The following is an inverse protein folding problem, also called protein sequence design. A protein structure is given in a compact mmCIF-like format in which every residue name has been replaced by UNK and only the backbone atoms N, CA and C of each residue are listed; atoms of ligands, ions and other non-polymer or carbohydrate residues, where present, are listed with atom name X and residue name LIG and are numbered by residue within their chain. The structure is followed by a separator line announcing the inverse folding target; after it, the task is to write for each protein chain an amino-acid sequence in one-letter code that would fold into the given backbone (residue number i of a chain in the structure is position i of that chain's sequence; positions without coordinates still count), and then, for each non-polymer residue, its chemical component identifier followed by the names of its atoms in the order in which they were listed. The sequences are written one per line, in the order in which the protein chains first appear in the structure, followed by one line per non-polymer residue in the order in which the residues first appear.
data_IF_666893580658
#
_entry.id   IF_666893580658
#
_cell.length_a   1.000
_cell.length_b   1.000
_cell.length_c   1.000
_cell.angle_alpha   90.00
_cell.angle_beta   90.00
_cell.angle_gamma   90.00
#
_symmetry.space_group_name_H-M   'P 1'
#
loop_
_entity.id
_entity.type
_entity.pdbx_description
1 polymer ?
#
# COMPACT_ATOMS: atom_id res chain seq x y z
N UNK A 1 -35.68 -32.23 -8.98
CA UNK A 1 -34.10 -31.13 -9.43
C UNK A 1 -33.26 -31.38 -9.63
N UNK A 2 -32.66 -31.55 -10.72
CA UNK A 2 -30.97 -31.86 -10.97
C UNK A 2 -30.09 -32.16 -10.26
N UNK A 3 -29.84 -33.89 -10.40
CA UNK A 3 -28.96 -34.64 -11.47
C UNK A 3 -27.64 -34.44 -11.19
N UNK A 4 -26.66 -33.39 -9.99
CA UNK A 4 -25.67 -33.33 -10.49
C UNK A 4 -24.73 -33.56 -8.81
N UNK A 5 -25.15 -34.60 -7.85
CA UNK A 5 -24.81 -34.81 -6.97
C UNK A 5 -23.70 -36.15 -6.84
N UNK A 6 -23.77 -36.31 -8.46
CA UNK A 6 -22.59 -38.04 -8.41
C UNK A 6 -21.07 -37.26 -8.63
N UNK A 7 -20.35 -37.78 -7.64
CA UNK A 7 -18.99 -37.61 -7.66
C UNK A 7 -18.09 -37.38 -6.20
N UNK A 8 -18.83 -37.37 -5.37
CA UNK A 8 -17.49 -37.69 -4.39
C UNK A 8 -17.37 -39.58 -4.41
N UNK A 9 -15.54 -39.48 -4.55
CA UNK A 9 -15.32 -40.31 -4.23
C UNK A 9 -14.69 -40.85 -5.71
N UNK A 10 -13.12 -40.82 -6.20
CA UNK A 10 -12.48 -41.65 -5.60
C UNK A 10 -10.89 -41.02 -5.02
N UNK A 11 -10.81 -41.94 -4.25
CA UNK A 11 -9.24 -41.32 -3.12
C UNK A 11 -8.14 -41.51 -3.22
N UNK A 12 -7.16 -40.93 -3.21
CA UNK A 12 -5.87 -40.96 -3.40
C UNK A 12 -5.60 -39.99 -1.99
N UNK A 13 -5.27 -40.74 -1.18
CA UNK A 13 -4.59 -40.09 0.26
C UNK A 13 -3.41 -40.41 -0.23
N UNK A 14 -2.60 -39.20 -0.59
CA UNK A 14 -0.88 -39.25 0.36
C UNK A 14 -0.75 -37.70 0.76
N UNK A 15 -0.68 -38.21 2.26
CA UNK A 15 -0.23 -37.20 3.70
C UNK A 15 1.14 -36.46 2.90
N UNK A 16 0.75 -35.19 3.51
CA UNK A 16 1.83 -34.22 4.03
C UNK A 16 2.59 -33.69 2.70
N UNK A 17 2.47 -32.26 2.37
CA UNK A 17 3.18 -30.72 2.90
C UNK A 17 2.23 -29.64 3.14
N UNK A 18 2.20 -29.30 4.25
CA UNK A 18 1.54 -27.79 4.50
C UNK A 18 1.83 -26.89 3.57
N UNK A 19 1.69 -25.76 2.79
CA UNK A 19 2.28 -24.45 2.40
C UNK A 19 2.13 -23.93 4.08
N UNK A 20 2.97 -24.26 4.97
CA UNK A 20 3.12 -23.06 5.84
C UNK A 20 3.85 -21.92 5.71
N UNK A 21 3.33 -20.91 5.88
CA UNK A 21 4.05 -19.50 5.25
C UNK A 21 4.20 -19.29 3.73
N UNK A 22 2.95 -18.93 3.57
CA UNK A 22 3.86 -18.08 2.17
C UNK A 22 2.10 -16.76 2.53
N UNK A 23 2.79 -15.48 2.84
CA UNK A 23 2.12 -14.19 2.94
C UNK A 23 1.17 -13.87 1.32
N UNK A 24 0.18 -14.88 1.66
CA UNK A 24 -0.96 -14.27 0.49
C UNK A 24 -1.92 -13.29 1.37
N UNK A 25 -1.21 -11.84 0.80
CA UNK A 25 -1.95 -10.97 0.38
C UNK A 25 -3.05 -11.78 -0.20
N UNK A 26 -3.98 -11.08 -0.07
CA UNK A 26 -4.93 -11.72 -0.86
C UNK A 26 -5.85 -10.80 -1.89
N UNK A 27 -4.63 -11.01 -2.86
CA UNK A 27 -4.15 -10.02 -4.73
C UNK A 27 -5.85 -9.70 -4.85
N UNK A 28 -6.61 -9.79 -4.65
CA UNK A 28 -7.94 -9.54 -5.16
C UNK A 28 -8.79 -8.61 -4.72
N UNK A 29 -8.22 -7.50 -3.82
CA UNK A 29 -8.05 -6.30 -4.07
C UNK A 29 -6.60 -5.12 -3.78
N UNK A 30 -6.14 -5.54 -4.12
CA UNK A 30 -4.77 -4.31 -4.04
C UNK A 30 -5.29 -3.06 -4.88
N UNK A 31 -5.30 -2.06 -4.40
CA UNK A 31 -6.33 -0.73 -4.86
C UNK A 31 -4.80 0.04 -5.71
N UNK A 32 -3.78 -0.05 -5.54
CA UNK A 32 -2.83 0.78 -6.43
C UNK A 32 -3.22 -0.08 -7.71
N UNK A 33 -2.52 1.11 -8.70
CA UNK A 33 -2.48 0.50 -10.03
C UNK A 33 -0.90 -0.32 -10.18
N UNK A 34 0.21 0.37 -9.42
CA UNK A 34 1.16 -0.33 -9.08
C UNK A 34 0.98 -1.83 -8.75
N UNK A 35 2.53 -2.54 -8.78
CA UNK A 35 2.29 -3.74 -7.71
C UNK A 35 2.35 -3.66 -6.73
N UNK A 36 2.43 -4.35 -5.79
CA UNK A 36 2.23 -5.29 -4.18
C UNK A 36 3.56 -4.46 -4.05
N UNK A 37 4.71 -5.08 -4.73
CA UNK A 37 6.08 -5.08 -4.24
C UNK A 37 6.63 -3.94 -5.11
N UNK A 38 6.40 -2.76 -5.80
CA UNK A 38 6.47 -1.25 -5.88
C UNK A 38 6.93 -0.79 -4.87
N UNK A 39 8.40 -0.35 -5.05
CA UNK A 39 9.25 0.84 -3.50
C UNK A 39 8.91 1.46 -3.36
N UNK A 40 8.66 2.22 -1.91
CA UNK A 40 8.21 3.00 -1.89
C UNK A 40 8.78 3.79 -0.40
N UNK A 41 8.69 4.76 -0.60
CA UNK A 41 9.97 6.03 0.49
C UNK A 41 8.94 6.04 1.86
N UNK A 42 9.32 5.31 2.80
CA UNK A 42 9.08 6.12 3.99
C UNK A 42 9.91 6.50 5.31
N UNK A 43 9.27 6.96 6.16
CA UNK A 43 10.67 7.19 7.11
C UNK A 43 10.54 6.61 8.62
N UNK A 44 11.79 6.01 9.34
CA UNK A 44 11.79 5.41 10.77
C UNK A 44 11.15 5.76 11.61
N UNK A 45 9.86 6.60 11.81
CA UNK A 45 8.97 7.55 12.68
C UNK A 45 8.14 6.37 12.24
N UNK A 46 7.00 5.96 11.02
CA UNK A 46 6.21 5.62 10.66
C UNK A 46 6.48 3.90 10.69
N UNK A 47 7.92 3.80 10.14
CA UNK A 47 7.95 2.13 10.89
C UNK A 47 8.33 1.61 11.79
N UNK A 48 9.14 2.38 12.44
CA UNK A 48 9.95 1.74 13.75
C UNK A 48 9.33 2.98 15.13
N UNK A 49 8.73 4.09 14.91
CA UNK A 49 8.13 4.50 16.19
C UNK A 49 6.43 4.65 15.96
N UNK A 50 5.98 4.14 15.39
CA UNK A 50 4.67 3.79 14.60
C UNK A 50 3.61 5.27 14.38
N UNK A 51 4.39 6.10 14.27
CA UNK A 51 3.75 7.46 14.06
C UNK A 51 3.03 7.62 12.86
N UNK A 52 1.70 8.20 13.03
CA UNK A 52 1.04 8.16 11.84
C UNK A 52 1.20 8.52 10.22
N UNK A 53 0.86 8.21 9.54
CA UNK A 53 1.17 8.96 7.85
C UNK A 53 0.25 10.29 7.90
N UNK A 54 1.05 11.34 7.38
CA UNK A 54 0.49 12.38 7.53
C UNK A 54 0.46 13.25 6.10
N UNK A 55 1.68 12.34 5.19
CA UNK A 55 1.98 13.13 3.94
C UNK A 55 1.95 12.23 2.88
N UNK A 56 0.92 11.87 1.60
CA UNK A 56 1.36 10.82 0.44
C UNK A 56 1.75 11.46 -0.29
N UNK A 57 2.64 11.10 -1.17
CA UNK A 57 2.95 11.59 -2.51
C UNK A 57 2.96 10.45 -3.66
N UNK A 58 2.77 11.10 -4.72
CA UNK A 58 2.90 10.09 -5.78
C UNK A 58 3.69 10.95 -7.04
N UNK A 59 5.35 11.22 -6.96
CA UNK A 59 5.86 11.94 -7.47
C UNK A 59 5.56 11.89 -9.57
N UNK A 60 6.29 12.75 -9.70
CA UNK A 60 6.28 12.92 -11.30
C UNK A 60 7.31 11.66 -11.63
N UNK A 61 8.04 11.27 -11.16
CA UNK A 61 9.43 10.07 -11.20
C UNK A 61 8.55 8.41 -10.91
N UNK A 62 7.13 8.84 -10.94
CA UNK A 62 6.10 7.78 -10.48
C UNK A 62 6.75 6.64 -9.16
N UNK A 63 7.40 7.78 -8.26
CA UNK A 63 7.53 7.06 -7.02
C UNK A 63 6.46 7.52 -6.06
N UNK A 64 6.50 6.59 -5.24
CA UNK A 64 5.09 6.48 -3.30
C UNK A 64 6.33 6.93 -2.64
N UNK A 65 5.87 8.39 -1.85
CA UNK A 65 5.97 8.76 -0.49
C UNK A 65 4.90 8.57 0.39
N UNK A 66 5.53 7.89 1.64
CA UNK A 66 4.84 7.88 2.97
C UNK A 66 5.28 8.38 4.30
N UNK A 67 4.99 9.34 4.55
CA UNK A 67 5.69 10.43 5.47
C UNK A 67 4.50 10.35 6.22
N UNK A 68 5.56 10.79 8.26
CA UNK A 68 4.52 10.93 9.31
C UNK A 68 4.63 12.69 9.41
N UNK A 69 4.40 13.77 8.44
CA UNK A 69 4.27 14.97 8.04
C UNK A 69 5.05 15.70 8.69
N UNK A 70 6.26 15.18 9.48
CA UNK A 70 7.53 15.45 10.34
C UNK A 70 8.48 16.09 9.59
N UNK A 71 9.38 16.50 10.47
CA UNK A 71 10.76 17.13 10.02
C UNK A 71 11.83 15.84 9.94
N UNK A 72 12.89 15.62 8.56
CA UNK A 72 12.88 14.13 8.41
C UNK A 72 14.51 14.44 8.05
N UNK A 73 15.75 13.61 8.56
CA UNK A 73 17.15 13.80 7.90
C UNK A 73 17.06 12.58 7.06
N UNK A 74 18.19 12.60 6.83
CA UNK A 74 18.48 11.20 5.48
C UNK A 74 18.60 9.68 5.86
N UNK A 75 19.61 9.80 7.50
CA UNK A 75 19.18 8.85 8.15
C UNK A 75 18.01 7.97 8.82
N UNK A 76 16.64 8.68 8.51
CA UNK A 76 14.99 8.63 8.91
C UNK A 76 14.34 8.03 7.89
N UNK A 77 15.51 7.88 6.20
CA UNK A 77 14.25 7.62 5.10
C UNK A 77 14.55 5.64 5.32
N UNK A 78 13.61 5.05 5.00
CA UNK A 78 13.08 3.86 4.59
C UNK A 78 12.64 3.86 3.61
N UNK A 79 12.95 2.30 2.81
CA UNK A 79 12.27 1.54 1.82
C UNK A 79 11.60 0.59 2.21
N UNK A 80 10.19 0.49 1.90
CA UNK A 80 9.32 -0.82 2.03
C UNK A 80 8.54 -0.63 0.52
N UNK A 81 7.38 -2.13 0.53
CA UNK A 81 6.98 -1.98 -0.59
C UNK A 81 5.21 -1.61 -0.45
N UNK A 82 4.72 -1.44 -1.38
CA UNK A 82 3.19 -0.61 -1.14
C UNK A 82 2.29 -1.34 -0.30
N UNK A 83 2.53 -2.78 -0.59
CA UNK A 83 2.31 -4.16 0.67
C UNK A 83 2.41 -3.91 1.61
N UNK A 84 3.70 -3.08 2.11
CA UNK A 84 4.07 -2.92 3.72
C UNK A 84 3.64 -1.47 4.01
N UNK A 85 3.01 -1.03 3.26
CA UNK A 85 2.35 0.12 3.75
C UNK A 85 1.00 -0.30 3.93
N UNK A 86 0.38 -1.06 3.18
CA UNK A 86 -1.34 -1.45 3.69
C UNK A 86 -1.05 -1.98 4.74
N UNK A 87 -0.37 -2.77 5.06
CA UNK A 87 -0.12 -3.42 6.29
C UNK A 87 0.34 -2.46 7.53
N UNK A 88 0.69 -1.57 7.31
CA UNK A 88 1.06 -0.44 8.21
C UNK A 88 -0.44 0.25 8.78
N UNK A 89 -0.85 0.59 7.68
CA UNK A 89 -2.06 1.16 7.40
C UNK A 89 -3.14 1.22 6.86
N UNK A 90 -4.23 0.41 6.64
CA UNK A 90 -4.38 0.01 5.55
C UNK A 90 -5.54 1.29 5.05
N UNK A 91 -5.74 2.62 5.49
CA UNK A 91 -6.19 3.66 4.76
C UNK A 91 -5.44 4.09 4.12
N UNK A 92 -4.40 3.84 3.47
CA UNK A 92 -3.67 4.67 2.66
C UNK A 92 -4.49 3.81 0.99
N UNK A 93 -4.98 2.65 1.44
CA UNK A 93 -5.80 2.49 0.23
C UNK A 93 -6.66 3.28 -0.65
N UNK A 94 -7.33 4.26 0.33
CA UNK A 94 -8.31 5.53 -0.16
C UNK A 94 -7.21 6.42 -0.99
N UNK A 95 -6.09 6.72 -0.90
CA UNK A 95 -5.37 7.48 -1.75
C UNK A 95 -4.57 6.68 -2.77
N UNK A 96 -4.94 5.92 -2.94
CA UNK A 96 -4.22 4.47 -4.32
C UNK A 96 -4.97 5.34 -5.32
N UNK A 97 -5.53 6.42 -5.73
CA UNK A 97 -6.17 6.93 -6.91
C UNK A 97 -5.03 8.31 -7.13
N UNK A 98 -4.33 8.88 -6.53
CA UNK A 98 -2.96 10.04 -6.30
C UNK A 98 -2.71 10.28 -8.11
N UNK A 99 -2.95 10.81 -9.24
CA UNK A 99 -2.40 10.69 -10.38
C UNK A 99 -0.83 11.25 -10.21
N UNK A 100 -0.13 11.08 -11.25
CA UNK A 100 1.57 12.08 -10.59
C UNK A 100 1.99 13.05 -10.29
N UNK A 101 2.81 13.32 -9.57
CA UNK A 101 2.86 15.13 -9.32
C UNK A 101 1.68 15.44 -8.33
N UNK A 102 1.08 15.03 -7.96
CA UNK A 102 -0.05 14.39 -6.86
C UNK A 102 0.27 14.19 -5.36
N UNK A 103 -0.43 14.96 -4.40
CA UNK A 103 0.05 14.63 -3.10
C UNK A 103 -1.18 14.77 -1.78
N UNK A 104 -1.05 14.42 -0.65
CA UNK A 104 -2.58 14.32 0.30
C UNK A 104 -1.44 14.74 1.50
N UNK A 105 -2.15 15.77 2.06
CA UNK A 105 -1.70 15.59 3.22
C UNK A 105 -2.62 16.11 4.18
N UNK A 106 -2.73 15.53 5.50
CA UNK A 106 -3.46 15.90 6.63
C UNK A 106 -2.99 16.01 8.44
N UNK A 107 -3.50 16.99 8.99
CA UNK A 107 -3.19 17.55 10.09
C UNK A 107 -2.67 16.84 11.36
N UNK A 108 -3.89 15.53 11.39
CA UNK A 108 -3.49 14.26 12.55
C UNK A 108 -4.21 13.25 11.64
N UNK A 109 -4.06 12.14 12.22
CA UNK A 109 -4.78 11.00 12.00
C UNK A 109 -6.11 10.75 11.93
N UNK A 110 -6.99 11.98 12.71
CA UNK A 110 -8.38 11.40 12.58
C UNK A 110 -9.06 13.21 11.41
N UNK A 111 -8.38 13.66 10.82
CA UNK A 111 -8.60 15.21 9.61
C UNK A 111 -8.66 14.11 8.51
N UNK A 112 -9.69 14.64 7.83
CA UNK A 112 -9.20 14.62 6.08
C UNK A 112 -8.11 14.95 5.21
N UNK A 113 -8.12 14.13 4.20
CA UNK A 113 -6.72 14.35 3.69
C UNK A 113 -6.90 15.69 2.70
N UNK A 114 -5.82 16.91 2.21
CA UNK A 114 -5.76 17.90 1.36
C UNK A 114 -5.24 17.23 0.25
N UNK A 115 -6.06 16.99 -0.43
CA UNK A 115 -5.10 16.28 -1.97
C UNK A 115 -4.51 17.93 -2.83
N UNK A 116 -3.50 18.12 -2.66
CA UNK A 116 -2.96 18.85 -3.96
C UNK A 116 -2.20 18.86 -5.39
N UNK A 117 -2.64 19.28 -6.23
CA UNK A 117 -2.46 18.91 -7.26
C UNK A 117 -1.53 19.73 -7.59
N UNK A 118 -0.41 18.88 -7.88
CA UNK A 118 0.69 20.28 -8.55
C UNK A 118 0.64 20.10 -10.35
N UNK A 119 -0.19 20.81 -10.40
CA UNK A 119 -0.50 21.50 -11.89
C UNK A 119 0.92 22.09 -12.22
N UNK A 120 1.93 21.90 -13.32
CA UNK A 120 2.72 22.59 -13.53
C UNK A 120 2.22 23.77 -14.29
N UNK A 121 2.05 24.64 -13.44
CA UNK A 121 1.50 26.02 -13.44
C UNK A 121 2.99 26.61 -14.62
N UNK A 122 2.90 26.26 -15.62
CA UNK A 122 3.62 27.18 -16.51
C UNK A 122 5.11 26.94 -17.10
N UNK A 123 5.67 26.63 -18.25
CA UNK A 123 6.41 27.10 -19.25
C UNK A 123 6.43 26.81 -20.57
N UNK A 124 5.00 27.79 -21.74
CA UNK A 124 5.06 28.02 -22.85
C UNK A 124 6.08 29.46 -22.95
#
# INVERSE_FOLDING_TARGET
MRLLDKFKKKGFESENVKPENSEEIIVDRFPFADAPNTACFTCRHVLEEHKPILYVSHDEDGYWQFLCGGSHKEEDARVVSLASILNIDETMGDLAGLDYGECAEAEDAASDWMVKCTLSEGMK
#
